data_IF_626171065875
#
_entry.id   IF_626171065875
#
_cell.length_a   1.000
_cell.length_b   1.000
_cell.length_c   1.000
_cell.angle_alpha   90.00
_cell.angle_beta   90.00
_cell.angle_gamma   90.00
#
_symmetry.space_group_name_H-M   'P 1'
#
loop_
_entity.id
_entity.type
_entity.pdbx_description
1 polymer ?
#
# COMPACT_ATOMS: atom_id res chain seq x y z
N UNK A 1 -22.52 0.49 -30.93
CA UNK A 1 -21.51 -0.51 -30.98
C UNK A 1 -20.04 0.00 -30.49
N UNK A 2 -19.96 0.52 -29.17
CA UNK A 2 -18.53 0.49 -28.54
C UNK A 2 -17.18 -0.08 -29.24
N UNK A 3 -16.53 0.39 -29.77
CA UNK A 3 -15.02 -0.37 -30.11
C UNK A 3 -14.23 -0.79 -28.78
N UNK A 4 -14.19 -1.91 -28.57
CA UNK A 4 -13.19 -2.59 -27.13
C UNK A 4 -11.71 -1.88 -26.67
N UNK A 5 -11.33 -1.50 -27.87
CA UNK A 5 -10.07 -1.00 -28.09
C UNK A 5 -9.44 0.43 -27.77
N UNK A 6 -10.55 0.98 -26.94
CA UNK A 6 -9.59 2.59 -26.35
C UNK A 6 -9.28 2.33 -25.07
N UNK A 7 -9.46 1.96 -24.47
CA UNK A 7 -9.36 1.93 -23.33
C UNK A 7 -7.80 0.93 -23.14
N UNK A 8 -7.75 0.03 -23.50
CA UNK A 8 -6.12 -0.83 -23.99
C UNK A 8 -4.73 -0.07 -24.24
N UNK A 9 -5.18 0.61 -25.42
CA UNK A 9 -4.54 1.56 -25.93
C UNK A 9 -3.99 3.01 -24.82
N UNK A 10 -5.14 3.44 -24.28
CA UNK A 10 -4.67 4.61 -23.44
C UNK A 10 -4.04 3.93 -22.39
N UNK A 11 -3.92 2.89 -21.48
CA UNK A 11 -3.33 1.77 -20.06
C UNK A 11 -1.95 2.03 -21.02
N UNK A 12 -1.74 1.33 -22.21
CA UNK A 12 -0.73 0.77 -22.52
C UNK A 12 0.46 2.47 -22.71
N UNK A 13 -0.57 3.53 -23.63
CA UNK A 13 0.53 4.85 -23.45
C UNK A 13 1.05 5.06 -22.47
N UNK A 14 0.11 5.20 -20.64
CA UNK A 14 0.58 5.97 -19.64
C UNK A 14 1.18 4.71 -19.05
N UNK A 15 1.16 3.36 -19.26
CA UNK A 15 2.11 2.55 -18.47
C UNK A 15 3.53 2.40 -19.43
N UNK A 16 3.79 3.24 -20.24
CA UNK A 16 4.81 3.19 -21.29
C UNK A 16 5.80 4.93 -20.77
N UNK A 17 4.84 5.67 -20.56
CA UNK A 17 5.24 7.20 -19.89
C UNK A 17 5.55 6.88 -18.41
N UNK A 18 5.60 6.10 -17.48
CA UNK A 18 5.79 5.59 -16.07
C UNK A 18 7.15 5.25 -16.23
N UNK A 19 8.55 6.04 -15.78
CA UNK A 19 9.60 5.42 -15.71
C UNK A 19 10.44 5.85 -14.67
N UNK A 20 11.10 4.53 -13.86
CA UNK A 20 11.64 5.01 -12.69
C UNK A 20 10.61 5.57 -11.34
N UNK A 21 11.06 6.22 -10.19
CA UNK A 21 10.43 7.09 -9.61
C UNK A 21 9.60 8.10 -9.87
N UNK A 22 8.18 8.17 -9.88
CA UNK A 22 7.57 9.18 -10.04
C UNK A 22 7.21 10.25 -9.42
N UNK A 23 7.41 11.36 -9.38
CA UNK A 23 7.08 12.33 -8.68
C UNK A 23 6.33 12.90 -8.70
N UNK A 24 5.38 13.63 -7.87
CA UNK A 24 4.14 14.32 -7.90
C UNK A 24 3.89 15.58 -9.16
N UNK A 25 5.11 16.08 -9.83
CA UNK A 25 5.21 16.94 -10.71
C UNK A 25 4.85 16.31 -12.27
N UNK A 26 5.87 14.95 -12.27
CA UNK A 26 6.03 14.64 -13.24
C UNK A 26 4.33 13.18 -13.54
N UNK A 27 4.08 13.12 -12.12
CA UNK A 27 2.52 12.36 -12.37
C UNK A 27 1.47 13.80 -12.94
N UNK A 28 1.81 14.79 -12.41
CA UNK A 28 0.71 15.83 -12.55
C UNK A 28 1.21 16.37 -14.58
N UNK A 29 2.27 15.91 -14.87
CA UNK A 29 2.29 16.10 -16.30
C UNK A 29 2.14 15.28 -16.97
N UNK A 30 1.93 13.94 -16.40
CA UNK A 30 1.47 12.35 -17.25
C UNK A 30 -0.41 12.92 -17.09
N UNK A 31 -1.00 13.50 -16.05
CA UNK A 31 -2.39 13.61 -16.36
C UNK A 31 -3.09 14.52 -17.31
N UNK A 32 -1.67 15.47 -17.42
CA UNK A 32 -1.90 16.90 -18.45
C UNK A 32 -1.64 16.64 -19.91
N UNK A 33 -0.84 15.51 -20.01
CA UNK A 33 -0.70 15.04 -21.47
C UNK A 33 -1.48 13.93 -21.88
N UNK A 34 -2.20 13.21 -20.67
CA UNK A 34 -3.72 12.51 -20.83
C UNK A 34 -4.70 12.63 -19.70
N UNK A 35 -5.38 13.33 -20.32
CA UNK A 35 -6.20 13.77 -18.90
C UNK A 35 -7.65 12.56 -18.67
N UNK A 36 -7.94 12.43 -17.69
CA UNK A 36 -8.49 11.64 -16.54
C UNK A 36 -7.97 10.02 -16.67
N UNK A 37 -6.55 10.31 -16.76
CA UNK A 37 -5.73 8.95 -15.83
C UNK A 37 -6.12 8.80 -14.89
N UNK A 38 -6.13 10.34 -13.87
CA UNK A 38 -6.25 9.80 -12.23
C UNK A 38 -7.74 9.30 -11.78
N UNK A 39 -9.03 9.28 -12.91
CA UNK A 39 -10.48 8.49 -12.25
C UNK A 39 -10.17 7.56 -13.24
N UNK A 40 -9.39 7.02 -14.50
CA UNK A 40 -9.71 5.82 -14.37
C UNK A 40 -8.11 4.37 -14.32
N UNK A 41 -7.14 5.25 -13.99
CA UNK A 41 -6.42 4.26 -13.27
C UNK A 41 -6.80 3.31 -11.98
N UNK A 42 -7.91 3.76 -10.99
CA UNK A 42 -7.96 2.15 -10.51
C UNK A 42 -8.65 0.62 -11.08
N UNK A 43 -9.00 1.43 -12.17
CA UNK A 43 -9.63 0.44 -13.20
C UNK A 43 -8.55 -0.66 -13.66
N UNK A 44 -8.02 0.42 -14.71
CA UNK A 44 -6.53 -0.51 -14.98
C UNK A 44 -5.78 -1.04 -13.97
N UNK A 45 -5.58 -0.88 -12.55
CA UNK A 45 -5.17 -1.47 -11.75
C UNK A 45 -6.20 -2.68 -11.38
N UNK A 46 -7.25 -3.06 -11.19
CA UNK A 46 -7.91 -4.17 -11.45
C UNK A 46 -7.84 -4.75 -12.57
N UNK A 47 -7.96 -3.85 -13.72
CA UNK A 47 -8.01 -4.90 -15.02
C UNK A 47 -6.13 -5.84 -15.01
N UNK A 48 -5.29 -4.85 -14.75
CA UNK A 48 -3.96 -5.62 -14.74
C UNK A 48 -3.58 -6.62 -13.92
N UNK A 49 -4.21 -6.62 -12.28
CA UNK A 49 -4.55 -7.65 -11.68
C UNK A 49 -5.24 -8.99 -12.26
N UNK A 50 -6.20 -8.98 -12.89
CA UNK A 50 -7.03 -9.90 -13.29
C UNK A 50 -6.13 -10.49 -14.31
N UNK A 51 -5.23 -9.62 -15.34
CA UNK A 51 -4.55 -10.67 -16.58
C UNK A 51 -3.36 -10.86 -15.81
N UNK A 52 -2.92 -10.85 -14.36
CA UNK A 52 -1.86 -10.71 -13.50
C UNK A 52 -0.59 -10.32 -14.17
N UNK A 53 -0.77 -9.38 -14.08
CA UNK A 53 -0.16 -8.40 -14.84
C UNK A 53 0.86 -7.51 -13.89
N UNK A 54 1.37 -8.00 -12.66
CA UNK A 54 1.67 -7.63 -11.15
C UNK A 54 2.70 -6.43 -11.11
N UNK A 55 3.78 -6.34 -12.63
CA UNK A 55 5.01 -5.52 -12.95
C UNK A 55 3.88 -4.16 -13.41
N UNK A 56 2.81 -4.59 -13.84
CA UNK A 56 1.63 -3.11 -14.59
C UNK A 56 1.35 -2.82 -13.03
N UNK A 57 0.65 -3.31 -12.13
CA UNK A 57 -0.06 -2.94 -11.17
C UNK A 57 0.70 -2.45 -10.45
N UNK A 58 1.87 -2.64 -9.96
CA UNK A 58 3.32 -1.93 -9.47
C UNK A 58 3.22 -0.11 -9.74
N UNK A 59 3.58 -0.43 -11.15
CA UNK A 59 3.92 0.88 -12.05
C UNK A 59 2.73 2.13 -12.04
N UNK A 60 1.26 1.42 -12.31
CA UNK A 60 -0.17 2.25 -12.24
C UNK A 60 -0.43 2.58 -10.77
N UNK A 61 0.27 1.36 -9.46
CA UNK A 61 -0.09 1.84 -8.26
C UNK A 61 1.26 3.22 -7.92
N UNK A 62 2.22 3.50 -8.34
CA UNK A 62 3.25 4.44 -8.45
C UNK A 62 2.67 5.55 -8.77
N UNK A 63 2.26 5.95 -9.83
CA UNK A 63 1.36 6.98 -10.71
C UNK A 63 -0.04 7.45 -9.85
N UNK A 64 -0.84 6.31 -9.41
CA UNK A 64 -1.93 6.66 -8.90
C UNK A 64 -1.95 7.45 -7.54
N UNK A 65 -0.58 6.65 -6.59
CA UNK A 65 -0.41 7.76 -5.32
C UNK A 65 -0.41 9.20 -5.55
N UNK A 66 0.70 9.85 -6.27
CA UNK A 66 0.89 11.14 -6.30
C UNK A 66 -0.42 12.07 -6.59
N UNK A 67 -0.77 11.37 -7.70
CA UNK A 67 -2.25 12.21 -8.48
C UNK A 67 -3.58 11.86 -7.35
N UNK A 68 -3.49 10.94 -6.13
CA UNK A 68 -4.48 10.62 -5.01
C UNK A 68 -5.64 10.12 -6.07
N UNK A 69 -5.45 9.01 -6.32
CA UNK A 69 -6.48 8.53 -7.28
C UNK A 69 -7.38 7.75 -6.75
N UNK A 70 -8.73 8.33 -7.11
CA UNK A 70 -9.92 7.62 -6.41
C UNK A 70 -9.76 6.13 -6.65
N UNK A 71 -11.00 5.63 -4.83
CA UNK A 71 -10.32 4.44 -5.18
C UNK A 71 -9.18 3.72 -5.25
N UNK A 72 -7.82 4.29 -5.59
CA UNK A 72 -6.70 3.93 -5.07
C UNK A 72 -6.46 2.74 -3.91
N UNK A 73 -6.78 3.18 -2.62
CA UNK A 73 -7.19 2.17 -1.33
C UNK A 73 -7.81 1.34 -1.32
N UNK A 74 -9.19 1.42 -2.15
CA UNK A 74 -9.74 0.09 -1.88
C UNK A 74 -9.31 -0.82 -3.05
N UNK A 75 -8.47 -0.81 -4.22
CA UNK A 75 -8.30 -1.48 -4.95
C UNK A 75 -6.78 -2.21 -4.36
N UNK A 76 -6.22 -1.12 -3.74
CA UNK A 76 -4.90 -1.85 -3.45
C UNK A 76 -5.23 -2.87 -1.55
N UNK A 77 -6.39 -2.76 -1.29
CA UNK A 77 -6.86 -3.75 -0.07
C UNK A 77 -7.34 -4.92 -0.86
N UNK A 78 -8.18 -4.74 -1.42
CA UNK A 78 -8.78 -6.01 -2.20
C UNK A 78 -7.62 -6.57 -2.46
N UNK A 79 -6.34 -5.64 -2.74
CA UNK A 79 -5.14 -6.64 -3.88
C UNK A 79 -4.42 -7.41 -1.93
N UNK A 80 -4.17 -7.02 -1.93
CA UNK A 80 -3.99 -7.22 -0.20
C UNK A 80 -4.34 -8.21 0.38
N UNK A 81 -5.93 -8.59 0.53
CA UNK A 81 -6.79 -9.24 0.96
C UNK A 81 -6.55 -10.46 0.46
N UNK A 82 -6.25 -10.49 -0.96
CA UNK A 82 -6.28 -11.36 -1.99
C UNK A 82 -5.50 -12.41 -1.79
N UNK A 83 -3.92 -12.50 -0.71
CA UNK A 83 -2.99 -13.23 -0.60
C UNK A 83 -2.07 -13.67 -1.45
N UNK A 84 -1.81 -12.36 -2.92
CA UNK A 84 -1.42 -12.73 -4.26
C UNK A 84 0.29 -12.76 -3.90
N UNK A 85 1.06 -14.18 -4.14
CA UNK A 85 2.12 -14.51 -3.58
C UNK A 85 3.18 -13.58 -4.50
N UNK A 86 2.91 -13.22 -6.01
CA UNK A 86 3.77 -12.39 -6.77
C UNK A 86 3.83 -10.97 -6.55
N UNK A 87 2.70 -10.41 -5.49
CA UNK A 87 2.03 -8.73 -5.36
C UNK A 87 3.48 -8.39 -4.48
N UNK A 88 4.07 -7.41 -4.85
CA UNK A 88 4.76 -6.85 -3.64
C UNK A 88 4.19 -5.73 -2.82
N UNK A 89 3.88 -6.50 -1.38
CA UNK A 89 3.57 -5.92 -0.76
C UNK A 89 3.97 -4.85 0.44
N UNK A 90 5.20 -4.82 0.31
CA UNK A 90 5.70 -3.54 0.76
C UNK A 90 5.75 -2.56 -0.14
N UNK A 91 5.33 -2.34 -1.44
CA UNK A 91 4.89 -0.88 -1.63
C UNK A 91 3.98 -0.81 -1.60
N UNK A 92 2.71 -1.97 -1.65
CA UNK A 92 1.12 -1.94 -1.51
C UNK A 92 1.14 -1.23 -0.28
N UNK A 93 1.71 -1.35 0.66
CA UNK A 93 1.59 -0.97 2.25
C UNK A 93 2.40 0.24 2.32
N UNK A 94 3.69 0.51 1.69
CA UNK A 94 3.89 1.50 1.96
C UNK A 94 2.83 3.16 0.94
N UNK A 95 2.78 2.45 -0.21
CA UNK A 95 1.46 3.11 -0.91
C UNK A 95 0.35 3.62 0.24
N UNK A 96 -0.67 2.39 0.41
CA UNK A 96 -1.45 2.94 1.48
C UNK A 96 -1.18 3.70 2.60
N UNK A 97 -0.06 3.81 3.45
CA UNK A 97 0.39 4.60 4.18
C UNK A 97 0.47 6.41 3.90
N UNK A 98 0.94 5.81 2.61
CA UNK A 98 1.92 7.32 2.05
C UNK A 98 0.13 8.24 1.70
N UNK A 99 -0.64 7.38 0.74
CA UNK A 99 -2.18 7.98 0.31
C UNK A 99 -2.84 8.28 1.93
N UNK A 100 -2.36 7.98 2.92
CA UNK A 100 -3.43 7.93 4.27
C UNK A 100 -4.55 6.98 4.12
N UNK A 101 -4.93 5.85 3.19
CA UNK A 101 -5.95 5.06 3.25
C UNK A 101 -6.67 4.67 4.54
N UNK A 102 -7.59 5.40 4.61
CA UNK A 102 -8.08 5.81 6.38
C UNK A 102 -8.71 4.10 6.35
N UNK A 103 -9.36 3.33 5.78
CA UNK A 103 -9.96 2.14 5.32
C UNK A 103 -9.13 1.01 5.33
N UNK A 104 -7.65 1.31 5.11
CA UNK A 104 -6.68 0.15 5.00
C UNK A 104 -6.44 -0.84 6.16
N UNK A 105 -6.56 -0.01 7.42
CA UNK A 105 -5.84 0.02 8.55
C UNK A 105 -5.84 -1.69 8.99
N UNK A 106 -7.12 -2.57 8.56
CA UNK A 106 -7.34 -4.28 8.87
C UNK A 106 -6.95 -4.88 7.92
N UNK A 107 -6.55 -4.00 6.52
CA UNK A 107 -6.24 -5.36 5.65
C UNK A 107 -4.66 -5.03 5.76
N UNK A 108 -3.99 -4.07 6.47
CA UNK A 108 -2.48 -4.11 6.85
C UNK A 108 -2.37 -5.11 7.95
N UNK A 109 -3.14 -4.66 9.13
CA UNK A 109 -3.33 -5.43 10.46
C UNK A 109 -3.33 -7.17 9.94
N UNK A 110 -4.09 -7.43 9.04
CA UNK A 110 -4.24 -8.83 8.85
C UNK A 110 -2.34 -9.56 8.02
N UNK A 111 -2.48 -8.37 7.30
CA UNK A 111 -1.07 -8.72 6.21
C UNK A 111 -0.07 -9.24 7.62
N UNK A 112 -0.10 -8.23 8.65
CA UNK A 112 1.28 -8.52 9.70
C UNK A 112 1.01 -9.74 9.74
N UNK A 113 -0.81 -10.55 10.87
CA UNK A 113 -0.92 -11.34 11.85
C UNK A 113 -0.08 -12.46 10.18
N UNK A 114 -0.74 -12.40 9.22
CA UNK A 114 -0.22 -13.66 8.35
C UNK A 114 1.87 -13.52 7.66
N UNK A 115 2.04 -12.66 7.85
CA UNK A 115 3.31 -12.81 7.71
C UNK A 115 4.48 -12.79 8.56
N UNK A 116 4.05 -12.50 10.23
CA UNK A 116 4.66 -12.79 11.30
C UNK A 116 6.11 -13.85 10.75
N UNK A 117 5.39 -14.95 10.69
CA UNK A 117 6.57 -16.20 10.85
C UNK A 117 7.58 -16.21 9.45
N UNK A 118 7.03 -15.46 8.26
CA UNK A 118 8.15 -15.92 7.46
C UNK A 118 8.69 -14.50 7.02
N UNK A 119 8.29 -13.44 7.62
CA UNK A 119 9.38 -12.15 7.66
C UNK A 119 10.25 -11.88 8.95
N UNK A 120 10.32 -13.17 9.66
CA UNK A 120 11.16 -13.61 10.63
C UNK A 120 12.29 -13.62 9.71
N UNK A 121 13.69 -13.35 11.11
CA UNK A 121 13.68 -12.99 12.12
C UNK A 121 13.75 -11.32 12.01
N UNK A 122 13.98 -10.58 10.83
CA UNK A 122 13.95 -9.41 10.81
C UNK A 122 13.02 -8.53 10.41
N UNK A 123 11.88 -9.12 10.22
CA UNK A 123 10.43 -8.35 10.27
C UNK A 123 10.39 -7.23 9.32
N UNK A 124 10.80 -7.10 8.47
CA UNK A 124 10.74 -5.84 7.32
C UNK A 124 9.67 -5.62 6.78
N UNK A 125 8.67 -6.33 6.27
CA UNK A 125 7.55 -6.50 6.13
C UNK A 125 6.78 -6.07 7.05
N UNK A 126 6.72 -6.47 7.97
CA UNK A 126 5.73 -6.35 9.58
C UNK A 126 5.86 -4.79 10.00
N UNK A 127 7.47 -4.09 10.23
CA UNK A 127 8.12 -2.91 10.32
C UNK A 127 7.37 -1.65 8.98
N UNK A 128 7.50 -2.02 8.28
CA UNK A 128 6.71 -1.33 7.26
C UNK A 128 5.07 -1.30 7.06
N UNK A 129 4.46 -1.94 7.53
CA UNK A 129 3.11 -2.15 7.95
C UNK A 129 3.10 -1.07 9.57
N UNK A 130 3.50 -1.39 10.60
CA UNK A 130 3.36 -0.83 11.65
C UNK A 130 3.36 1.07 11.16
N UNK A 131 4.66 1.34 10.28
CA UNK A 131 4.98 2.60 9.76
C UNK A 131 3.95 3.07 9.10
N UNK A 132 3.17 2.60 8.34
CA UNK A 132 2.29 2.78 7.41
C UNK A 132 0.77 2.52 8.37
N UNK A 133 0.63 2.03 9.16
CA UNK A 133 -0.98 1.94 10.02
C UNK A 133 -0.71 3.08 10.95
N UNK A 134 0.83 3.38 11.50
CA UNK A 134 1.14 4.79 12.26
C UNK A 134 0.61 6.48 11.24
N UNK A 135 0.64 6.57 10.14
CA UNK A 135 0.36 7.13 9.12
C UNK A 135 -1.07 7.28 8.67
N UNK A 136 -2.09 6.61 8.93
CA UNK A 136 -3.54 6.27 8.79
C UNK A 136 -3.85 7.50 9.85
N UNK A 137 -3.49 7.63 11.41
CA UNK A 137 -4.02 8.60 11.62
C UNK A 137 -5.46 8.32 12.12
N UNK A 138 -5.80 6.89 12.28
CA UNK A 138 -7.00 6.41 12.68
C UNK A 138 -7.50 5.55 13.89
N UNK A 139 -8.48 6.40 14.78
CA UNK A 139 -8.64 5.49 15.73
C UNK A 139 -8.46 3.49 15.26
N UNK A 140 -8.79 3.44 14.44
CA UNK A 140 -8.46 2.02 14.02
C UNK A 140 -7.04 1.27 13.82
N UNK A 141 -6.53 1.91 13.21
CA UNK A 141 -5.21 2.20 13.54
C UNK A 141 -3.48 1.65 14.16
N UNK A 142 -4.49 2.87 15.21
CA UNK A 142 -3.90 2.87 16.74
C UNK A 142 -4.85 1.95 17.56
N UNK A 143 -5.52 1.46 17.45
CA UNK A 143 -6.20 0.17 18.01
C UNK A 143 -5.74 -1.04 17.92
N UNK A 144 -4.97 -1.44 16.65
CA UNK A 144 -4.31 -2.40 16.32
C UNK A 144 -3.04 -2.02 16.48
N UNK A 145 -1.99 -1.06 16.27
CA UNK A 145 -0.88 -0.65 16.89
C UNK A 145 -0.63 -1.01 18.28
N UNK A 146 -1.59 -0.42 19.04
CA UNK A 146 -1.55 -1.08 20.63
C UNK A 146 -1.94 -2.46 21.14
N UNK A 147 -2.57 -3.09 20.22
CA UNK A 147 -2.78 -4.70 20.34
C UNK A 147 -1.43 -5.42 19.99
N UNK A 148 -0.55 -4.73 18.92
CA UNK A 148 0.86 -5.57 18.65
C UNK A 148 1.55 -5.36 19.83
N UNK A 149 1.18 -3.87 20.81
CA UNK A 149 2.48 -4.58 21.97
C UNK A 149 2.15 -5.57 23.25
N UNK A 150 1.45 -6.35 22.49
CA UNK A 150 0.82 -7.44 23.78
C UNK A 150 2.43 -8.21 23.80
N UNK A 151 2.19 -8.91 24.79
CA UNK A 151 3.34 -10.02 24.90
C UNK A 151 3.62 -11.10 24.18
N UNK A 152 2.30 -11.29 23.47
CA UNK A 152 1.78 -12.64 22.36
C UNK A 152 2.72 -12.28 21.20
N UNK A 153 2.75 -10.73 20.68
CA UNK A 153 4.14 -10.27 19.98
C UNK A 153 5.53 -10.89 19.87
N UNK A 154 5.95 -10.83 18.90
CA UNK A 154 7.55 -10.86 18.74
C UNK A 154 8.38 -9.43 19.36
N UNK A 155 9.23 -9.35 20.33
CA UNK A 155 10.08 -8.29 20.78
C UNK A 155 9.92 -7.13 19.89
N UNK A 156 11.11 -7.50 18.66
CA UNK A 156 10.89 -6.18 17.24
C UNK A 156 9.20 -5.61 16.73
N UNK A 157 8.26 -6.38 16.54
CA UNK A 157 7.27 -6.06 16.21
C UNK A 157 6.64 -5.02 17.83
N UNK A 158 6.59 -5.52 18.62
CA UNK A 158 6.25 -5.10 20.24
C UNK A 158 7.02 -3.31 20.23
N UNK A 159 8.41 -3.44 20.21
CA UNK A 159 8.82 -2.65 20.10
C UNK A 159 8.58 -1.49 18.95
N UNK A 160 8.63 -1.83 17.61
CA UNK A 160 8.09 -0.73 16.66
C UNK A 160 6.73 -0.17 16.43
N UNK A 161 5.75 -1.30 17.13
CA UNK A 161 4.42 -0.46 17.53
C UNK A 161 4.13 -0.12 18.78
N UNK A 162 4.99 0.01 20.06
CA UNK A 162 5.12 0.96 21.06
C UNK A 162 5.96 2.19 20.30
N UNK A 163 7.02 1.98 19.59
CA UNK A 163 7.45 3.42 19.05
C UNK A 163 6.61 4.13 18.10
N UNK A 164 5.99 4.18 17.32
CA UNK A 164 4.27 4.13 16.33
C UNK A 164 3.83 4.82 17.44
N UNK A 165 3.72 4.42 19.04
CA UNK A 165 2.60 4.97 19.87
C UNK A 165 3.08 6.27 20.99
N UNK A 166 4.47 6.19 20.57
CA UNK A 166 5.06 7.38 21.81
C UNK A 166 5.02 6.78 23.00
N UNK A 167 4.80 5.04 23.37
CA UNK A 167 4.84 4.90 24.48
C UNK A 167 5.71 3.63 24.82
N UNK A 168 7.10 3.13 24.11
CA UNK A 168 8.11 2.52 24.77
C UNK A 168 8.97 2.45 26.03
N UNK A 169 8.77 4.09 26.62
CA UNK A 169 9.35 3.82 27.65
C UNK A 169 8.66 3.84 28.73
N UNK A 170 6.96 3.94 28.74
CA UNK A 170 6.41 3.78 29.22
C UNK A 170 5.54 2.23 29.36
N UNK A 171 6.43 1.48 28.29
CA UNK A 171 6.15 0.27 28.36
C UNK A 171 7.23 -1.15 28.67
N UNK A 172 8.46 -0.20 29.23
CA UNK A 172 9.96 -0.43 29.71
C UNK A 172 10.58 -1.37 28.56
N UNK A 173 10.16 -0.84 27.18
CA UNK A 173 10.49 -2.05 26.13
C UNK A 173 12.03 -1.28 26.10
N UNK A 174 12.95 -2.19 24.67
CA UNK A 174 14.45 -1.89 24.58
C UNK A 174 14.14 -1.91 23.06
N UNK A 175 15.43 -0.99 22.62
CA UNK A 175 15.46 -1.58 21.58
C UNK A 175 16.11 -2.40 20.72
N UNK A 176 15.80 -3.28 19.89
CA UNK A 176 16.59 -4.39 19.58
C UNK A 176 17.19 -4.53 18.28
#
# INVERSE_FOLDING_TARGET
MMRPGGGERLVDLVDSMIKGFITVERARGIEAEVPGVGDAIAGWIRESAAAQDWRRVERLANLAAPLQAPGLGDVLCDLLDAEIAELNNEDVVDILGEIRAAGAAGSIFRLVERSIGSDAPAYWLCQKAILSLSELETNEAEGYLRAMTDPAWPDPIRWHAAVALMIEESLGLKEE
#
